data_IF_160970563348
#
_entry.id   IF_160970563348
#
_cell.length_a   1.000
_cell.length_b   1.000
_cell.length_c   1.000
_cell.angle_alpha   90.00
_cell.angle_beta   90.00
_cell.angle_gamma   90.00
#
_symmetry.space_group_name_H-M   'P 1'
#
loop_
_entity.id
_entity.type
_entity.pdbx_description
1 polymer ?
#
# COMPACT_ATOMS: atom_id res chain seq x y z
N UNK A 1 -14.32 12.46 -28.99
CA UNK A 1 -13.99 10.89 -29.55
C UNK A 1 -13.68 10.26 -28.14
N UNK A 2 -14.56 9.28 -28.27
CA UNK A 2 -14.30 7.87 -27.02
C UNK A 2 -12.96 7.12 -27.05
N UNK A 3 -12.20 7.33 -25.82
CA UNK A 3 -11.08 7.16 -25.20
C UNK A 3 -11.61 5.69 -24.20
N UNK A 4 -10.83 4.46 -24.17
CA UNK A 4 -11.15 3.26 -24.01
C UNK A 4 -9.67 3.04 -23.31
N UNK A 5 -9.47 2.75 -21.81
CA UNK A 5 -8.57 2.18 -21.30
C UNK A 5 -8.35 0.81 -20.98
N UNK A 6 -7.98 -0.18 -21.56
CA UNK A 6 -8.07 -1.14 -20.99
C UNK A 6 -6.29 -1.93 -20.16
N UNK A 7 -6.81 -1.85 -18.19
CA UNK A 7 -5.46 -2.61 -17.70
C UNK A 7 -5.83 -4.17 -18.02
N UNK A 8 -4.83 -4.93 -17.78
CA UNK A 8 -4.69 -6.49 -17.96
C UNK A 8 -4.27 -6.43 -16.68
N UNK A 9 -4.75 -7.10 -15.49
CA UNK A 9 -4.34 -8.28 -14.29
C UNK A 9 -4.20 -9.41 -14.82
N UNK A 10 -2.74 -10.07 -14.73
CA UNK A 10 -2.41 -11.41 -15.06
C UNK A 10 -2.45 -11.78 -13.91
N UNK A 11 -3.66 -13.44 -13.86
CA UNK A 11 -3.28 -14.12 -12.75
C UNK A 11 -1.68 -14.60 -12.69
N UNK A 12 -0.73 -14.33 -12.32
CA UNK A 12 0.40 -14.55 -11.84
C UNK A 12 1.55 -13.87 -10.82
N UNK A 13 2.28 -14.23 -10.41
CA UNK A 13 3.50 -13.58 -9.82
C UNK A 13 4.67 -13.51 -10.85
N UNK A 14 4.70 -11.85 -10.29
CA UNK A 14 5.99 -11.43 -11.60
C UNK A 14 7.61 -11.26 -10.84
N UNK A 15 7.27 -11.43 -9.09
CA UNK A 15 8.17 -11.46 -8.30
C UNK A 15 8.89 -13.15 -7.85
N UNK A 16 10.38 -13.43 -7.92
CA UNK A 16 10.72 -14.56 -7.21
C UNK A 16 12.13 -13.62 -5.99
N UNK A 17 12.44 -14.57 -5.47
CA UNK A 17 13.87 -14.32 -4.70
C UNK A 17 14.78 -13.76 -5.33
N UNK A 18 15.34 -14.22 -6.61
CA UNK A 18 16.24 -14.26 -7.23
C UNK A 18 16.21 -13.04 -8.03
N UNK A 19 14.89 -12.94 -8.48
CA UNK A 19 14.52 -11.41 -9.37
C UNK A 19 14.56 -10.12 -8.51
N UNK A 20 13.99 -10.38 -7.27
CA UNK A 20 13.95 -9.38 -6.32
C UNK A 20 15.61 -8.94 -5.84
N UNK A 21 16.29 -9.78 -5.36
CA UNK A 21 17.73 -9.47 -5.24
C UNK A 21 18.66 -8.69 -6.03
N UNK A 22 18.54 -9.92 -7.66
CA UNK A 22 19.00 -9.24 -8.74
C UNK A 22 19.17 -7.92 -9.28
N UNK A 23 17.45 -8.10 -9.11
CA UNK A 23 17.31 -5.96 -9.70
C UNK A 23 17.49 -5.29 -8.57
N UNK A 24 18.28 -5.81 -7.84
CA UNK A 24 18.10 -4.58 -6.31
C UNK A 24 17.00 -4.21 -5.54
N UNK A 25 15.81 -4.88 -6.23
CA UNK A 25 14.49 -4.20 -5.18
C UNK A 25 14.59 -3.80 -3.57
N UNK A 26 15.36 -5.41 -2.88
CA UNK A 26 15.50 -5.93 -1.78
C UNK A 26 16.70 -6.10 -1.50
N UNK A 27 17.71 -6.01 -0.51
CA UNK A 27 18.85 -7.01 0.22
C UNK A 27 18.08 -8.50 0.58
N UNK A 28 18.82 -9.11 0.35
CA UNK A 28 18.90 -10.41 1.08
C UNK A 28 18.19 -10.96 2.83
N UNK A 29 18.92 -10.00 3.64
CA UNK A 29 18.60 -9.75 4.86
C UNK A 29 17.09 -9.62 4.72
N UNK A 30 17.31 -8.41 4.49
CA UNK A 30 15.46 -7.75 4.72
C UNK A 30 14.75 -8.68 3.71
N UNK A 31 15.11 -9.33 2.91
CA UNK A 31 13.85 -10.37 2.05
C UNK A 31 13.57 -11.43 3.30
N UNK A 32 14.48 -12.34 3.75
CA UNK A 32 14.68 -13.47 4.74
C UNK A 32 14.04 -12.13 5.64
N UNK A 33 14.06 -11.38 6.36
CA UNK A 33 13.55 -11.00 7.71
C UNK A 33 11.84 -10.92 7.38
N UNK A 34 11.25 -10.25 6.13
CA UNK A 34 9.65 -10.11 5.29
C UNK A 34 9.27 -11.36 5.39
N UNK A 35 9.99 -11.99 5.31
CA UNK A 35 9.42 -13.92 4.88
C UNK A 35 9.21 -14.31 6.60
N UNK A 36 9.72 -14.01 6.69
CA UNK A 36 9.92 -14.43 8.75
C UNK A 36 8.60 -13.44 9.56
N UNK A 37 8.71 -12.47 9.21
CA UNK A 37 7.39 -11.71 9.38
C UNK A 37 6.08 -12.17 8.70
N UNK A 38 5.97 -12.74 7.65
CA UNK A 38 4.85 -13.29 7.08
C UNK A 38 4.40 -14.84 7.43
N UNK A 39 6.01 -15.04 7.81
CA UNK A 39 5.41 -17.24 8.60
C UNK A 39 5.05 -16.84 10.39
N UNK A 40 5.37 -15.38 10.95
CA UNK A 40 5.08 -15.08 11.84
C UNK A 40 3.48 -14.35 11.93
N UNK A 41 2.89 -14.79 11.43
CA UNK A 41 1.14 -13.87 11.23
C UNK A 41 2.09 -12.12 11.30
N UNK A 42 2.83 -11.23 11.65
CA UNK A 42 2.92 -9.81 11.24
C UNK A 42 2.00 -9.51 10.21
N UNK A 43 1.14 -8.19 10.62
CA UNK A 43 0.20 -7.82 9.77
C UNK A 43 0.90 -6.46 9.41
N UNK A 44 1.02 -6.39 7.78
CA UNK A 44 1.34 -6.02 6.90
C UNK A 44 0.74 -4.92 5.87
N UNK A 45 1.30 -4.02 6.14
CA UNK A 45 0.80 -2.79 5.17
C UNK A 45 1.70 -2.31 4.56
N UNK A 46 1.70 -2.19 2.46
CA UNK A 46 2.66 -1.66 2.10
C UNK A 46 2.21 -0.56 1.15
N UNK A 47 3.21 0.73 1.47
CA UNK A 47 2.99 1.96 1.25
C UNK A 47 3.57 2.43 -0.52
N UNK A 48 3.42 3.38 -1.37
CA UNK A 48 4.01 3.59 -2.22
C UNK A 48 3.26 4.23 -3.31
N UNK A 49 3.31 4.78 -4.34
CA UNK A 49 2.70 5.77 -5.18
C UNK A 49 1.70 4.68 -6.06
N UNK A 50 0.95 5.11 -7.14
CA UNK A 50 0.54 4.55 -8.18
C UNK A 50 1.22 3.66 -8.98
N UNK A 51 1.38 2.34 -9.24
CA UNK A 51 2.76 1.96 -10.16
C UNK A 51 3.75 1.46 -9.65
N UNK A 52 4.11 1.81 -8.40
CA UNK A 52 5.24 1.14 -7.64
C UNK A 52 5.63 -0.27 -7.36
N UNK A 53 4.61 -1.08 -7.30
CA UNK A 53 4.54 -2.77 -7.37
C UNK A 53 3.86 -2.90 -5.92
N UNK A 54 3.00 -2.35 -5.52
CA UNK A 54 2.92 -2.43 -4.09
C UNK A 54 2.01 -4.33 -4.32
N UNK A 55 0.90 -4.21 -4.98
CA UNK A 55 0.10 -5.06 -5.44
C UNK A 55 0.75 -6.40 -5.87
N UNK A 56 1.94 -6.01 -6.61
CA UNK A 56 3.05 -7.25 -6.90
C UNK A 56 3.88 -7.63 -5.29
N UNK A 57 3.84 -6.54 -4.98
CA UNK A 57 4.72 -7.06 -3.65
C UNK A 57 3.96 -8.28 -2.42
N UNK A 58 2.72 -7.76 -2.56
CA UNK A 58 1.53 -8.22 -1.34
C UNK A 58 1.22 -9.80 -2.20
N UNK A 59 0.88 -9.80 -3.53
CA UNK A 59 0.98 -11.46 -4.23
C UNK A 59 2.11 -12.29 -3.40
N UNK A 60 3.62 -11.65 -3.65
CA UNK A 60 4.49 -12.32 -3.50
C UNK A 60 4.33 -12.45 -1.94
N UNK A 61 4.61 -11.59 -1.08
CA UNK A 61 4.38 -12.00 0.15
C UNK A 61 3.52 -12.58 0.81
N UNK A 62 2.38 -12.81 0.34
CA UNK A 62 1.29 -13.83 0.35
C UNK A 62 1.41 -15.15 -0.02
N UNK A 63 2.11 -15.09 -1.17
CA UNK A 63 2.72 -16.44 -1.12
C UNK A 63 3.66 -17.24 -0.58
N UNK A 64 3.95 -16.36 0.70
CA UNK A 64 4.94 -16.97 1.83
C UNK A 64 4.04 -17.48 3.08
N UNK A 65 2.49 -17.02 3.11
CA UNK A 65 1.99 -17.52 3.88
C UNK A 65 1.82 -19.20 3.83
N UNK A 66 1.53 -19.95 5.40
CA UNK A 66 1.71 -21.21 5.30
C UNK A 66 0.46 -22.06 4.22
N UNK A 67 0.54 -22.97 3.43
CA UNK A 67 -0.25 -23.46 2.37
C UNK A 67 -1.61 -24.11 2.96
N UNK A 68 -1.57 -24.77 4.15
CA UNK A 68 -2.93 -24.42 5.06
C UNK A 68 -3.73 -23.86 5.73
N UNK A 69 -3.07 -22.36 5.26
CA UNK A 69 -4.15 -21.50 5.89
C UNK A 69 -4.80 -20.90 4.76
N UNK A 70 -6.23 -20.15 5.18
CA UNK A 70 -6.79 -20.09 4.46
C UNK A 70 -6.99 -18.39 4.29
N UNK A 71 -7.18 -17.93 3.06
CA UNK A 71 -6.61 -16.58 2.62
C UNK A 71 -8.12 -15.94 2.02
N UNK A 72 -8.56 -14.95 2.30
CA UNK A 72 -9.96 -14.34 1.47
C UNK A 72 -9.06 -12.81 1.23
N UNK A 73 -9.47 -12.81 -0.04
CA UNK A 73 -8.86 -11.19 -0.31
C UNK A 73 -10.25 -10.50 -0.67
N UNK A 74 -10.35 -9.40 -0.39
CA UNK A 74 -11.35 -8.40 -0.65
C UNK A 74 -11.34 -7.07 -1.72
N UNK A 75 -11.87 -6.93 -2.82
CA UNK A 75 -11.44 -6.15 -3.95
C UNK A 75 -12.36 -5.20 -4.08
N UNK A 76 -12.34 -4.31 -4.88
CA UNK A 76 -13.00 -3.40 -5.21
C UNK A 76 -12.86 -3.23 -6.86
N UNK A 77 -11.59 -4.03 -7.21
CA UNK A 77 -11.25 -4.62 -8.53
C UNK A 77 -10.73 -6.16 -8.54
N UNK A 78 -10.77 -6.86 -9.27
CA UNK A 78 -9.56 -8.03 -8.70
C UNK A 78 -8.38 -7.97 -9.10
N UNK A 79 -7.22 -7.60 -8.55
CA UNK A 79 -5.98 -7.43 -9.22
C UNK A 79 -5.13 -8.87 -8.43
N UNK A 80 -5.19 -8.88 -7.14
CA UNK A 80 -4.49 -10.27 -6.76
C UNK A 80 -4.36 -11.31 -7.78
N UNK A 81 -5.80 -11.82 -7.49
CA UNK A 81 -6.24 -13.09 -8.58
C UNK A 81 -5.38 -14.54 -7.69
N UNK A 82 -5.32 -14.67 -6.57
CA UNK A 82 -4.04 -15.71 -5.58
C UNK A 82 -5.30 -16.63 -5.62
N UNK A 83 -6.85 -16.92 -5.94
CA UNK A 83 -7.45 -18.30 -6.21
C UNK A 83 -6.96 -18.70 -7.60
N UNK A 84 -6.51 -18.06 -8.27
CA UNK A 84 -6.53 -18.44 -9.66
C UNK A 84 -4.88 -18.86 -10.06
N UNK A 85 -4.34 -18.55 -8.97
CA UNK A 85 -2.25 -18.35 -8.95
C UNK A 85 -2.09 -19.87 -7.93
N UNK A 86 -2.66 -20.08 -6.98
CA UNK A 86 -2.77 -21.42 -6.13
C UNK A 86 -4.64 -21.77 -5.84
N UNK A 87 -4.63 -22.50 -7.18
CA UNK A 87 -5.90 -22.93 -7.12
C UNK A 87 -6.13 -24.31 -6.42
N UNK A 88 -5.04 -24.74 -5.55
CA UNK A 88 -4.94 -26.40 -4.59
C UNK A 88 -5.17 -25.48 -3.38
N UNK A 89 -5.37 -24.32 -2.58
CA UNK A 89 -4.94 -23.33 -1.73
C UNK A 89 -6.38 -23.15 -1.58
N UNK A 90 -6.90 -23.25 -0.30
CA UNK A 90 -8.20 -22.53 0.39
C UNK A 90 -7.94 -20.98 0.17
N UNK A 91 -8.81 -20.39 -1.02
CA UNK A 91 -8.50 -18.90 -1.29
C UNK A 91 -10.04 -18.51 -1.72
N UNK A 92 -10.22 -17.31 -0.93
CA UNK A 92 -11.65 -17.13 -1.35
C UNK A 92 -11.61 -15.68 -2.05
N UNK A 93 -12.09 -15.46 -3.18
CA UNK A 93 -11.61 -13.65 -3.71
C UNK A 93 -13.35 -13.24 -3.05
N UNK A 94 -13.28 -11.86 -3.19
CA UNK A 94 -14.79 -11.31 -2.87
C UNK A 94 -14.22 -9.94 -3.29
N UNK A 95 -15.52 -9.59 -4.13
CA UNK A 95 -15.28 -8.23 -4.84
C UNK A 95 -16.39 -7.54 -4.01
N UNK A 96 -16.23 -6.24 -3.78
CA UNK A 96 -16.88 -5.17 -3.04
C UNK A 96 -17.68 -4.22 -4.16
N UNK A 97 -17.01 -3.84 -5.22
CA UNK A 97 -17.73 -2.61 -6.51
C UNK A 97 -18.73 -3.29 -6.71
N UNK A 98 -20.35 -2.47 -6.66
CA UNK A 98 -21.19 -2.40 -6.65
C UNK A 98 -22.27 -3.55 -6.17
N UNK A 99 -21.69 -4.37 -5.55
CA UNK A 99 -21.82 -5.87 -4.89
C UNK A 99 -22.33 -5.73 -3.90
N UNK A 100 -21.38 -5.64 -2.86
CA UNK A 100 -21.42 -5.69 -1.43
C UNK A 100 -20.57 -4.40 -0.82
N UNK A 101 -20.61 -3.63 0.52
CA UNK A 101 -19.74 -2.72 0.63
C UNK A 101 -18.48 -3.29 1.21
N UNK A 102 -17.15 -2.57 1.95
CA UNK A 102 -16.61 -3.71 2.55
C UNK A 102 -16.50 -3.97 4.23
N UNK A 103 -18.00 -3.00 4.68
CA UNK A 103 -18.18 -4.02 5.83
C UNK A 103 -19.32 -5.36 5.69
N UNK A 104 -19.82 -5.15 4.99
CA UNK A 104 -20.55 -6.86 4.31
C UNK A 104 -19.92 -7.92 4.02
N UNK A 105 -18.61 -7.37 3.20
CA UNK A 105 -17.87 -7.99 2.82
C UNK A 105 -17.03 -8.94 3.82
N UNK A 106 -16.80 -8.13 4.82
CA UNK A 106 -16.38 -8.21 5.83
C UNK A 106 -16.84 -9.46 6.76
N UNK A 107 -18.24 -8.91 7.29
CA UNK A 107 -18.53 -9.88 7.76
C UNK A 107 -19.14 -11.12 7.27
N UNK A 108 -19.00 -11.00 6.12
CA UNK A 108 -19.26 -12.67 5.60
C UNK A 108 -17.91 -13.09 5.89
N UNK A 109 -16.71 -12.69 5.05
CA UNK A 109 -15.34 -13.20 5.49
C UNK A 109 -15.20 -13.93 7.47
N UNK A 110 -15.60 -13.33 8.05
CA UNK A 110 -15.02 -13.63 9.39
C UNK A 110 -16.34 -15.11 9.78
N UNK A 111 -17.41 -15.27 8.87
CA UNK A 111 -17.79 -16.13 9.19
C UNK A 111 -17.48 -17.89 8.13
N UNK A 112 -16.78 -17.30 7.81
CA UNK A 112 -15.60 -18.49 6.82
C UNK A 112 -14.05 -18.96 7.41
N UNK A 113 -13.86 -18.38 8.86
CA UNK A 113 -12.36 -18.85 9.45
C UNK A 113 -11.26 -18.47 8.58
N UNK A 114 -11.22 -17.44 8.00
CA UNK A 114 -9.62 -17.29 7.63
C UNK A 114 -8.61 -16.92 8.62
N UNK A 115 -7.78 -17.21 8.22
CA UNK A 115 -6.22 -16.64 9.07
C UNK A 115 -5.83 -15.36 8.59
N UNK A 116 -6.14 -15.15 6.80
CA UNK A 116 -5.45 -13.88 6.50
C UNK A 116 -6.58 -13.67 5.76
N UNK A 117 -6.81 -12.05 5.71
CA UNK A 117 -7.94 -11.47 5.18
C UNK A 117 -6.91 -9.94 4.11
N UNK A 118 -7.33 -9.82 2.85
CA UNK A 118 -5.99 -8.88 2.42
C UNK A 118 -7.28 -8.01 1.68
N UNK A 119 -6.71 -6.84 2.07
CA UNK A 119 -7.33 -5.97 0.89
C UNK A 119 -6.83 -5.27 0.34
N UNK A 120 -7.00 -5.26 -1.11
CA UNK A 120 -6.46 -4.92 -2.00
C UNK A 120 -6.00 -3.60 -2.00
N UNK A 121 -6.46 -2.60 -1.55
CA UNK A 121 -5.79 -1.15 -1.27
C UNK A 121 -6.93 -0.52 -0.13
N UNK A 122 -6.14 0.26 1.06
CA UNK A 122 -7.32 0.92 2.00
C UNK A 122 -7.02 2.21 1.26
N UNK A 123 -8.23 2.82 0.32
CA UNK A 123 -8.37 4.36 0.08
C UNK A 123 -9.56 4.80 0.52
N UNK A 124 -10.58 4.64 1.53
CA UNK A 124 -11.52 5.15 2.05
C UNK A 124 -11.47 4.78 3.45
N UNK A 125 -12.75 5.57 3.88
CA UNK A 125 -12.86 5.59 5.91
C UNK A 125 -13.28 3.78 5.68
N UNK A 126 -13.90 3.33 4.62
CA UNK A 126 -14.49 2.16 5.63
C UNK A 126 -13.49 1.35 4.92
N UNK A 127 -12.12 1.24 4.05
CA UNK A 127 -11.42 0.32 4.09
C UNK A 127 -10.57 0.79 4.95
N UNK A 128 -10.39 1.42 5.64
CA UNK A 128 -9.79 1.57 7.06
C UNK A 128 -10.38 0.87 8.14
N UNK A 129 -11.56 1.02 8.41
CA UNK A 129 -12.40 0.47 9.54
C UNK A 129 -12.80 -1.03 9.09
N UNK A 130 -12.65 -1.65 7.75
CA UNK A 130 -12.30 -2.93 7.68
C UNK A 130 -11.32 -3.57 7.88
N UNK A 131 -9.96 -2.97 7.70
CA UNK A 131 -8.47 -3.36 8.15
C UNK A 131 -8.55 -3.35 10.08
N UNK A 132 -8.57 -2.24 10.54
CA UNK A 132 -9.20 -2.23 11.80
C UNK A 132 -9.99 -3.32 12.52
N UNK A 133 -11.14 -3.69 11.90
CA UNK A 133 -11.78 -4.58 12.79
C UNK A 133 -10.98 -5.88 12.20
N UNK A 134 -10.23 -6.56 11.31
CA UNK A 134 -10.44 -7.68 10.85
C UNK A 134 -9.05 -7.71 11.88
N UNK A 135 -7.91 -6.99 11.88
CA UNK A 135 -6.86 -7.17 13.01
C UNK A 135 -7.30 -7.13 14.48
N UNK A 136 -8.29 -6.34 14.95
CA UNK A 136 -8.80 -6.28 16.11
C UNK A 136 -9.21 -7.71 16.90
N UNK A 137 -10.19 -8.74 15.76
CA UNK A 137 -10.43 -9.78 15.57
C UNK A 137 -9.63 -10.90 15.37
N UNK A 138 -8.23 -10.49 15.66
CA UNK A 138 -7.57 -11.95 15.46
C UNK A 138 -6.94 -12.55 14.32
N UNK A 139 -7.57 -11.58 12.91
CA UNK A 139 -7.27 -12.24 11.78
C UNK A 139 -6.19 -11.21 11.35
N UNK A 140 -4.98 -11.97 10.31
CA UNK A 140 -3.52 -11.24 9.76
C UNK A 140 -4.45 -10.49 8.61
N UNK A 141 -3.36 -10.09 8.33
CA UNK A 141 -3.91 -8.73 7.38
C UNK A 141 -2.05 -8.75 6.30
N UNK A 142 -2.60 -8.48 4.91
CA UNK A 142 -1.64 -7.83 3.94
C UNK A 142 -2.26 -7.07 3.17
N UNK A 143 -2.10 -5.86 2.89
CA UNK A 143 -2.70 -4.48 2.41
C UNK A 143 -1.82 -3.53 1.98
N UNK A 144 -2.47 -2.51 0.81
CA UNK A 144 -1.65 -1.97 0.16
C UNK A 144 -2.53 -0.29 0.95
N UNK A 145 -1.50 0.79 0.51
CA UNK A 145 -1.97 2.14 0.77
C UNK A 145 -1.19 3.33 0.32
N UNK A 146 -2.06 4.45 -0.14
CA UNK A 146 -1.01 5.34 -0.76
C UNK A 146 -0.92 5.97 0.02
N UNK A 147 0.58 5.98 0.18
CA UNK A 147 1.56 6.86 1.41
C UNK A 147 2.90 7.00 0.62
N UNK A 148 3.64 8.28 1.43
CA UNK A 148 5.10 8.73 0.64
C UNK A 148 6.06 8.00 1.53
N UNK A 149 6.20 7.32 2.88
CA UNK A 149 6.67 6.48 3.74
C UNK A 149 5.75 5.73 4.26
N UNK A 150 7.04 4.54 4.82
CA UNK A 150 6.39 3.50 5.54
C UNK A 150 5.74 4.29 6.99
N UNK A 151 6.67 4.91 7.64
CA UNK A 151 6.64 5.54 8.84
C UNK A 151 4.86 6.47 8.99
N UNK A 152 4.40 7.09 7.71
CA UNK A 152 3.65 8.09 7.71
C UNK A 152 1.99 6.83 7.46
N UNK A 153 2.48 5.66 7.27
CA UNK A 153 1.33 4.36 7.41
C UNK A 153 -0.27 4.98 7.99
N UNK A 154 0.00 4.64 9.78
CA UNK A 154 -0.76 5.41 10.78
C UNK A 154 -1.46 6.12 10.68
N UNK A 155 -0.88 7.29 10.47
CA UNK A 155 -1.50 8.95 10.12
C UNK A 155 -2.52 9.09 8.67
N UNK A 156 -1.57 8.67 7.65
CA UNK A 156 -2.58 7.95 6.54
C UNK A 156 -4.07 7.28 6.42
N UNK A 157 -4.05 6.23 7.39
CA UNK A 157 -4.88 5.98 7.63
C UNK A 157 -6.06 6.53 8.61
N UNK A 158 -5.57 7.68 9.60
CA UNK A 158 -6.19 8.56 9.79
C UNK A 158 -6.56 9.41 9.57
N UNK A 159 -6.11 9.67 7.93
CA UNK A 159 -6.44 10.77 7.44
C UNK A 159 -7.47 10.44 5.98
N UNK A 160 -7.54 9.42 6.12
CA UNK A 160 -8.66 8.69 5.52
C UNK A 160 -9.75 9.01 6.07
N UNK A 161 -10.13 8.79 7.30
CA UNK A 161 -11.19 8.76 8.49
C UNK A 161 -12.29 10.36 7.90
N UNK A 162 -13.27 10.36 7.78
CA UNK A 162 -13.88 11.79 7.62
C UNK A 162 -14.78 11.95 8.92
N UNK A 163 -14.34 11.41 9.88
CA UNK A 163 -15.47 11.60 10.92
C UNK A 163 -14.12 12.23 12.02
N UNK A 164 -14.27 13.00 13.03
CA UNK A 164 -13.45 13.20 14.33
C UNK A 164 -13.10 11.95 15.24
N UNK A 165 -12.62 10.84 15.05
CA UNK A 165 -12.34 10.16 16.12
C UNK A 165 -10.81 10.89 16.82
N UNK A 166 -10.96 10.32 17.70
CA UNK A 166 -9.57 10.87 18.79
C UNK A 166 -8.23 9.69 18.06
N UNK A 167 -7.62 10.96 17.60
CA UNK A 167 -6.59 10.88 17.01
C UNK A 167 -5.43 9.24 17.69
N UNK A 168 -5.56 9.83 19.15
CA UNK A 168 -4.52 8.85 19.98
C UNK A 168 -4.97 7.50 20.16
N UNK A 169 -6.40 7.38 20.40
CA UNK A 169 -7.22 6.29 20.67
C UNK A 169 -7.05 5.38 19.46
N UNK A 170 -7.27 6.45 17.92
CA UNK A 170 -6.85 5.61 16.64
C UNK A 170 -5.28 5.03 16.10
N UNK A 171 -4.37 5.55 16.93
CA UNK A 171 -3.16 5.90 16.35
C UNK A 171 -2.96 4.54 17.22
N UNK A 172 -2.83 5.12 18.51
CA UNK A 172 -2.85 4.17 19.44
C UNK A 172 -3.35 2.19 18.84
N UNK A 173 -4.79 1.88 18.51
CA UNK A 173 -5.17 0.86 17.65
C UNK A 173 -4.47 0.62 16.76
N UNK A 174 -3.89 1.57 15.96
CA UNK A 174 -2.87 1.04 14.67
C UNK A 174 -1.35 0.78 14.87
N UNK A 175 -0.57 1.05 16.13
CA UNK A 175 0.50 0.89 16.42
C UNK A 175 0.33 0.02 16.96
N UNK A 176 -0.89 -1.12 17.96
CA UNK A 176 -0.63 -1.63 18.71
C UNK A 176 -1.07 -3.11 17.77
N UNK A 177 -1.67 -3.33 16.19
CA UNK A 177 -2.12 -4.02 15.34
C UNK A 177 -1.46 -4.14 13.90
N UNK A 178 -0.93 -3.54 14.01
CA UNK A 178 0.04 -3.49 12.34
C UNK A 178 1.81 -3.57 13.02
N UNK A 179 2.37 -4.47 12.27
CA UNK A 179 3.47 -4.71 12.94
C UNK A 179 4.49 -3.87 12.38
N UNK A 180 4.15 -4.28 10.63
CA UNK A 180 5.09 -3.30 9.62
C UNK A 180 4.48 -2.75 8.08
N UNK A 181 5.38 -1.64 8.41
CA UNK A 181 4.79 -1.06 6.73
C UNK A 181 5.85 -0.99 6.38
N UNK A 182 5.46 -0.89 4.85
CA UNK A 182 7.16 -1.27 3.77
C UNK A 182 6.61 -0.13 2.75
N UNK A 183 7.49 1.00 2.64
CA UNK A 183 7.28 1.82 1.53
C UNK A 183 8.63 1.65 0.21
N UNK A 184 7.68 1.00 -0.83
CA UNK A 184 7.81 0.74 -2.12
C UNK A 184 7.72 2.25 -3.09
N UNK A 185 8.70 2.13 -3.39
CA UNK A 185 9.42 3.47 -5.08
C UNK A 185 9.60 2.71 -6.17
N UNK A 186 8.33 3.52 -7.14
CA UNK A 186 9.23 3.44 -8.67
C UNK A 186 9.38 4.34 -9.51
N UNK A 187 10.40 4.34 -9.92
CA UNK A 187 10.94 5.63 -10.71
C UNK A 187 12.01 5.29 -12.18
N UNK A 188 12.41 5.69 -12.51
CA UNK A 188 12.86 5.76 -14.12
C UNK A 188 14.51 5.98 -13.52
N UNK A 189 15.49 5.02 -13.94
CA UNK A 189 16.54 4.96 -13.26
C UNK A 189 16.99 4.93 -14.71
N UNK A 190 18.35 6.67 -14.81
CA UNK A 190 18.59 7.25 -15.36
C UNK A 190 19.94 6.15 -15.73
N UNK A 191 20.64 5.73 -14.91
CA UNK A 191 21.75 4.74 -15.16
C UNK A 191 21.23 3.41 -15.77
N UNK A 192 20.38 3.04 -15.15
CA UNK A 192 19.97 1.54 -15.45
C UNK A 192 19.54 1.09 -16.79
N UNK A 193 18.84 2.93 -17.27
CA UNK A 193 18.05 3.37 -18.48
C UNK A 193 16.57 2.43 -18.76
N UNK A 194 15.94 1.60 -17.26
CA UNK A 194 14.69 1.27 -17.01
C UNK A 194 13.95 1.74 -15.91
N UNK A 195 12.45 1.57 -16.24
CA UNK A 195 11.83 1.71 -14.54
C UNK A 195 12.26 0.66 -13.81
N UNK A 196 12.89 1.29 -12.60
CA UNK A 196 12.85 0.24 -11.13
C UNK A 196 11.96 0.75 -10.14
N UNK A 197 12.25 -0.58 -9.34
CA UNK A 197 11.40 -0.45 -8.48
C UNK A 197 11.91 -1.10 -6.69
N UNK A 198 12.02 -0.42 -5.80
CA UNK A 198 12.54 -0.83 -4.94
C UNK A 198 12.25 -0.51 -3.49
N UNK A 199 12.13 -1.76 -2.64
CA UNK A 199 11.39 -1.02 -1.42
C UNK A 199 13.11 0.28 -0.75
N UNK A 200 12.36 1.30 -0.47
CA UNK A 200 13.07 2.50 0.26
C UNK A 200 12.69 2.44 1.76
N UNK A 201 12.17 2.03 2.43
CA UNK A 201 12.13 1.91 3.58
C UNK A 201 10.81 0.85 4.45
N UNK A 202 11.64 0.43 5.61
CA UNK A 202 10.77 -0.32 6.51
C UNK A 202 10.71 0.00 8.05
N UNK A 203 9.24 0.22 8.26
CA UNK A 203 9.28 0.74 10.15
C UNK A 203 8.18 -0.76 10.53
N UNK A 204 9.12 -0.53 11.94
CA UNK A 204 7.77 -1.15 12.64
C UNK A 204 7.48 -1.14 13.18
N UNK A 205 6.06 -0.50 13.58
CA UNK A 205 4.93 0.14 14.88
C UNK A 205 4.99 -0.67 16.25
N UNK A 206 4.82 -0.25 17.19
CA UNK A 206 4.60 -0.93 18.51
C UNK A 206 4.15 0.20 19.53
N UNK A 207 3.63 -0.69 20.42
CA UNK A 207 3.59 0.44 21.71
C UNK A 207 4.38 -0.46 22.51
N UNK A 208 4.81 0.90 23.55
CA UNK A 208 5.96 0.97 24.42
C UNK A 208 5.11 0.53 25.49
N UNK A 209 6.16 0.82 26.51
CA UNK A 209 5.74 0.35 28.36
C UNK A 209 5.11 1.65 28.86
N UNK A 210 4.86 2.84 28.22
CA UNK A 210 4.03 3.55 28.29
C UNK A 210 2.76 3.63 27.81
N UNK A 211 2.62 3.23 26.92
CA UNK A 211 1.49 3.10 26.45
C UNK A 211 1.24 3.83 25.37
N UNK A 212 2.18 4.01 24.36
CA UNK A 212 2.62 5.06 23.97
C UNK A 212 2.73 4.53 22.65
N UNK A 213 2.57 5.48 21.29
CA UNK A 213 2.06 4.36 19.74
C UNK A 213 3.92 5.06 19.29
N UNK A 214 4.34 3.82 18.97
CA UNK A 214 5.61 4.13 18.47
C UNK A 214 6.03 3.39 17.26
N UNK A 215 7.01 4.18 16.61
CA UNK A 215 7.77 3.96 15.38
C UNK A 215 8.81 3.99 15.17
N UNK A 216 9.54 2.72 14.81
CA UNK A 216 10.89 2.23 14.65
C UNK A 216 11.13 2.10 12.95
N UNK A 217 12.31 2.56 12.70
CA UNK A 217 12.84 2.73 11.40
C UNK A 217 13.65 1.12 11.58
N UNK A 218 13.23 0.50 10.46
CA UNK A 218 14.28 -1.14 10.25
C UNK A 218 14.97 -0.93 9.10
N UNK A 219 14.53 -0.12 8.18
CA UNK A 219 15.43 -0.51 6.69
C UNK A 219 15.35 0.87 6.39
N UNK A 220 15.85 1.48 5.50
CA UNK A 220 15.93 2.61 4.90
C UNK A 220 16.71 2.90 3.55
N UNK A 221 17.26 2.80 2.65
CA UNK A 221 17.71 3.22 1.13
C UNK A 221 17.22 4.19 0.58
N UNK A 222 18.76 4.83 0.12
CA UNK A 222 18.43 5.83 -0.37
C UNK A 222 18.91 6.22 -1.70
N UNK A 223 18.65 7.34 -2.51
CA UNK A 223 18.76 7.25 -3.79
C UNK A 223 20.09 6.99 -4.32
N UNK A 224 21.20 7.17 -3.39
CA UNK A 224 22.38 7.28 -3.54
C UNK A 224 23.18 5.84 -3.56
N UNK A 225 22.25 5.12 -2.95
CA UNK A 225 22.61 3.47 -2.61
C UNK A 225 22.56 3.32 -1.21
N UNK A 226 22.79 3.84 -0.33
CA UNK A 226 23.36 3.70 0.74
C UNK A 226 22.02 2.99 1.54
N UNK A 227 22.65 2.36 2.40
CA UNK A 227 21.29 1.43 3.26
C UNK A 227 21.49 1.73 4.65
N UNK A 228 20.62 2.25 4.96
CA UNK A 228 20.41 2.05 7.23
C UNK A 228 19.71 0.71 7.55
N UNK A 229 19.87 -0.01 8.54
CA UNK A 229 19.61 -1.02 9.69
C UNK A 229 19.59 -0.57 10.59
N UNK A 230 19.04 -1.07 11.15
CA UNK A 230 18.43 -1.71 12.60
C UNK A 230 17.44 -2.75 12.91
N UNK A 231 18.05 -3.21 14.00
CA UNK A 231 17.59 -4.25 14.40
C UNK A 231 16.02 -4.38 14.96
N UNK A 232 15.11 -5.16 14.74
CA UNK A 232 14.10 -5.50 15.41
C UNK A 232 13.66 -4.86 17.00
N UNK A 233 12.48 -4.11 17.29
CA UNK A 233 13.02 -4.54 18.46
C UNK A 233 12.09 -5.54 19.44
N UNK A 234 12.38 -5.66 20.53
CA UNK A 234 11.88 -6.71 21.57
C UNK A 234 10.34 -7.54 21.36
N UNK A 235 9.63 -6.14 21.66
CA UNK A 235 8.20 -6.28 21.01
C UNK A 235 7.80 -6.96 19.90
N UNK A 236 8.80 -6.54 18.52
CA UNK A 236 8.47 -7.33 17.28
C UNK A 236 8.70 -8.71 17.43
N UNK A 237 10.04 -8.82 17.72
CA UNK A 237 10.56 -10.50 18.49
C UNK A 237 9.69 -11.33 18.99
N UNK A 238 9.11 -10.82 20.21
CA UNK A 238 7.82 -11.09 21.14
C UNK A 238 6.66 -11.94 20.18
N UNK A 239 6.41 -10.47 19.32
CA UNK A 239 5.07 -11.01 18.49
C UNK A 239 5.76 -12.36 17.57
N UNK A 240 6.84 -12.31 16.89
CA UNK A 240 7.29 -13.29 15.80
C UNK A 240 7.27 -14.60 16.56
N UNK A 241 7.98 -14.79 17.78
CA UNK A 241 8.01 -15.60 18.81
C UNK A 241 6.47 -16.54 19.37
N UNK A 242 5.40 -15.55 19.53
CA UNK A 242 3.87 -16.18 19.66
C UNK A 242 3.37 -17.10 18.28
N UNK A 243 4.09 -16.56 17.05
CA UNK A 243 3.61 -17.04 15.90
C UNK A 243 4.53 -18.13 15.66
N UNK A 244 5.61 -18.57 16.50
CA UNK A 244 6.44 -19.62 16.29
C UNK A 244 7.75 -19.43 15.62
N UNK A 245 7.94 -18.38 15.28
CA UNK A 245 9.33 -17.74 14.56
C UNK A 245 10.21 -16.80 15.38
N UNK A 246 11.31 -17.70 15.41
CA UNK A 246 12.59 -17.28 16.43
C UNK A 246 13.06 -16.49 15.81
N UNK A 247 13.65 -14.85 15.76
CA UNK A 247 14.64 -14.42 15.37
C UNK A 247 15.71 -14.30 16.43
N UNK A 248 17.24 -13.59 16.44
CA UNK A 248 17.64 -13.19 17.20
C UNK A 248 17.46 -11.92 17.53
N UNK A 249 18.84 -11.38 18.41
CA UNK A 249 18.24 -9.67 18.50
C UNK A 249 19.30 -8.58 17.69
N UNK A 250 20.01 -9.29 16.86
CA UNK A 250 21.24 -9.17 16.31
C UNK A 250 20.64 -9.32 14.83
N UNK A 251 18.91 -9.24 14.52
CA UNK A 251 18.69 -9.58 13.35
C UNK A 251 19.21 -9.51 11.81
N UNK A 252 19.98 -8.17 12.22
CA UNK A 252 20.42 -7.73 10.74
C UNK A 252 22.08 -7.72 11.60
N UNK A 253 22.55 -8.19 11.97
CA UNK A 253 24.11 -8.03 12.85
C UNK A 253 24.63 -6.84 13.51
N UNK A 254 23.45 -6.08 13.69
CA UNK A 254 23.90 -5.12 14.80
C UNK A 254 24.15 -5.40 16.45
N UNK A 255 25.49 -4.80 16.63
CA UNK A 255 25.51 -5.15 18.42
C UNK A 255 25.23 -3.91 19.37
N UNK A 256 24.14 -4.17 20.01
CA UNK A 256 23.69 -3.11 20.59
C UNK A 256 22.63 -2.01 19.76
N UNK A 257 22.51 -1.01 20.01
CA UNK A 257 21.66 0.59 19.31
C UNK A 257 22.20 1.11 18.24
N UNK A 258 24.02 0.48 17.51
CA UNK A 258 24.14 0.76 16.52
C UNK A 258 23.44 0.86 14.95
N UNK A 259 24.08 1.83 14.54
CA UNK A 259 22.89 2.05 13.14
C UNK A 259 24.20 1.45 11.98
N UNK A 260 23.92 0.12 11.65
CA UNK A 260 24.39 -0.40 10.00
C UNK A 260 24.22 0.34 8.71
N UNK A 261 25.22 1.03 8.57
CA UNK A 261 25.49 1.43 7.27
C UNK A 261 26.20 0.64 5.70
N UNK A 262 25.37 0.22 5.10
CA UNK A 262 25.50 -0.83 4.35
C UNK A 262 25.35 0.19 2.85
N UNK A 263 26.81 0.11 2.01
CA UNK A 263 27.06 0.69 1.34
C UNK A 263 26.75 -0.89 -0.01
N UNK A 264 26.76 -1.82 -0.14
CA UNK A 264 26.86 -3.23 -0.56
C UNK A 264 26.22 -3.09 -2.19
N UNK A 265 24.82 -1.96 -2.05
CA UNK A 265 24.24 -1.92 -3.26
C UNK A 265 24.57 -0.33 -3.78
N UNK A 266 25.92 0.12 -3.11
CA UNK A 266 26.33 1.53 -4.32
C UNK A 266 27.04 1.18 -5.23
N UNK A 267 26.77 0.85 -6.55
CA UNK A 267 27.66 0.77 -7.48
C UNK A 267 28.78 2.17 -7.53
N UNK A 268 29.92 1.49 -7.19
CA UNK A 268 31.25 2.13 -7.13
C UNK A 268 31.09 2.72 -8.83
N UNK A 269 31.19 3.41 -9.53
CA UNK A 269 31.80 3.87 -10.99
C UNK A 269 33.25 3.91 -10.52
N UNK A 270 33.80 3.25 -10.73
CA UNK A 270 35.28 3.06 -10.92
C UNK A 270 35.54 4.13 -12.05
N UNK A 271 35.12 5.35 -11.54
CA UNK A 271 35.97 6.38 -13.19
C UNK A 271 37.28 5.73 -13.24
N UNK A 272 37.62 4.92 -14.03
CA UNK A 272 38.87 4.99 -14.58
C UNK A 272 39.16 6.20 -15.35
N UNK A 273 40.29 7.43 -14.49
CA UNK A 273 40.42 8.58 -15.17
C UNK A 273 41.35 7.95 -16.20
N UNK A 274 41.40 8.09 -17.38
CA UNK A 274 41.96 8.33 -18.39
C UNK A 274 42.50 9.46 -18.37
N UNK A 275 43.79 9.93 -18.39
CA UNK A 275 43.99 11.43 -18.52
C UNK A 275 43.68 12.35 -19.64
N UNK A 276 43.22 13.38 -19.91
CA UNK A 276 42.40 14.47 -20.62
C UNK A 276 43.58 13.75 -21.71
N UNK A 277 43.85 13.07 -23.18
CA UNK A 277 44.46 13.64 -24.31
C UNK A 277 44.15 15.05 -24.61
N UNK A 278 45.32 16.08 -24.57
CA UNK A 278 45.25 17.33 -25.27
C UNK A 278 44.73 17.01 -26.48
N UNK A 279 43.49 17.50 -26.60
CA UNK A 279 43.20 17.41 -28.31
C UNK A 279 43.38 19.39 -28.40
N UNK A 280 44.51 19.36 -29.38
CA UNK A 280 44.42 20.18 -30.33
C UNK A 280 43.47 20.92 -30.65
N UNK A 281 43.38 22.37 -30.42
CA UNK A 281 42.42 23.42 -30.70
C UNK A 281 42.48 23.25 -32.32
N UNK A 282 41.42 23.36 -33.43
CA UNK A 282 42.04 23.69 -34.79
C UNK A 282 41.74 25.25 -34.60
N UNK A 283 42.66 26.15 -35.28
CA UNK A 283 42.67 27.54 -35.06
C UNK A 283 41.46 28.08 -36.58
N UNK A 284 40.15 28.43 -36.25
CA UNK A 284 39.18 28.88 -36.93
C UNK A 284 39.78 30.13 -37.20
N UNK A 285 39.80 30.80 -38.35
CA UNK A 285 39.85 32.40 -38.89
C UNK A 285 38.04 32.87 -38.90
N UNK A 286 38.46 34.43 -37.73
CA UNK A 286 37.66 35.07 -37.63
C UNK A 286 37.24 35.91 -39.23
N UNK A 287 36.19 35.59 -39.97
CA UNK A 287 35.77 36.49 -40.50
C UNK A 287 33.94 37.09 -40.37
N UNK A 288 34.06 38.65 -39.80
CA UNK A 288 33.25 39.08 -39.78
C UNK A 288 32.55 39.83 -41.08
N UNK A 289 31.43 40.26 -40.99
CA UNK A 289 30.68 41.10 -41.64
C UNK A 289 29.53 41.03 -41.05
N UNK A 290 29.08 41.89 -41.13
CA UNK A 290 27.96 42.64 -41.07
C UNK A 290 27.11 43.73 -39.49
N UNK A 291 27.45 44.85 -39.63
CA UNK A 291 26.42 45.68 -38.84
C UNK A 291 25.13 46.06 -39.80
N UNK A 292 24.45 46.62 -39.54
CA UNK A 292 23.58 47.74 -39.36
C UNK A 292 21.94 47.71 -38.08
N UNK A 293 21.81 48.71 -37.76
CA UNK A 293 21.18 49.47 -37.62
C UNK A 293 19.99 49.08 -37.17
N UNK A 294 19.61 50.24 -35.76
CA UNK A 294 18.98 50.73 -35.06
C UNK A 294 17.25 50.58 -35.39
N UNK A 295 16.37 51.40 -34.44
CA UNK A 295 15.77 51.92 -33.66
C UNK A 295 14.11 51.37 -33.78
N UNK A 296 14.36 51.58 -32.13
CA UNK A 296 13.34 52.51 -31.66
C UNK A 296 11.95 52.46 -31.63
N UNK A 297 10.99 52.18 -31.11
CA UNK A 297 10.30 52.87 -30.31
C UNK A 297 9.19 52.62 -29.26
N UNK A 298 8.81 53.63 -28.39
CA UNK A 298 8.11 53.74 -26.89
C UNK A 298 6.44 53.24 -27.29
N UNK A 299 6.19 53.02 -26.09
CA UNK A 299 4.89 53.11 -25.59
C UNK A 299 4.17 52.18 -25.54
N UNK A 300 3.03 51.91 -25.17
CA UNK A 300 2.14 53.07 -23.51
C UNK A 300 1.56 51.83 -22.70
N UNK A 301 2.11 52.55 -21.84
CA UNK A 301 1.23 52.09 -20.16
C UNK A 301 -0.13 52.33 -20.27
N UNK A 302 -0.99 50.90 -19.94
CA UNK A 302 -2.50 50.99 -19.68
C UNK A 302 -2.80 50.40 -18.10
N UNK A 303 -2.85 51.42 -17.06
CA UNK A 303 -3.79 51.22 -16.01
C UNK A 303 -5.01 50.87 -16.14
N UNK A 304 -6.20 49.98 -15.59
CA UNK A 304 -7.39 50.23 -14.80
C UNK A 304 -7.55 48.79 -14.45
N UNK A 305 -7.70 48.83 -13.05
CA UNK A 305 -8.30 48.85 -11.97
C UNK A 305 -9.80 48.39 -12.05
N UNK A 306 -10.66 47.72 -11.41
CA UNK A 306 -11.51 47.70 -10.77
C UNK A 306 -13.19 47.30 -11.46
N UNK A 307 -13.71 46.40 -10.92
CA UNK A 307 -14.83 46.72 -10.28
C UNK A 307 -15.64 45.03 -9.61
N UNK A 308 -15.80 45.14 -8.46
CA UNK A 308 -16.19 44.14 -7.62
C UNK A 308 -17.74 43.95 -8.06
N UNK A 309 -19.05 42.74 -8.16
CA UNK A 309 -20.14 42.76 -7.20
C UNK A 309 -20.62 41.41 -7.48
N UNK A 310 -20.74 41.82 -5.99
CA UNK A 310 -21.57 40.91 -5.26
C UNK A 310 -22.82 40.43 -5.58
N UNK A 311 -23.15 39.27 -6.01
CA UNK A 311 -25.08 38.70 -5.88
C UNK A 311 -24.61 37.22 -5.46
N UNK A 312 -25.16 37.24 -4.28
CA UNK A 312 -25.23 36.48 -2.91
C UNK A 312 -27.04 35.81 -3.46
N UNK A 313 -27.28 35.42 -3.69
CA UNK A 313 -28.82 34.38 -3.73
C UNK A 313 -28.76 33.21 -2.88
N UNK A 314 -29.47 33.62 -1.81
CA UNK A 314 -29.85 32.77 -0.73
C UNK A 314 -31.20 31.89 -1.23
N UNK A 315 -31.34 30.80 -1.35
CA UNK A 315 -32.50 29.56 -1.36
C UNK A 315 -32.80 29.12 -0.05
N UNK A 316 -33.42 29.40 1.01
CA UNK A 316 -34.11 28.75 2.01
C UNK A 316 -34.91 28.01 1.23
N UNK A 317 -34.94 26.22 1.49
CA UNK A 317 -35.63 25.61 1.52
C UNK A 317 -35.45 25.18 3.34
N UNK A 318 -36.63 25.34 4.13
CA UNK A 318 -37.15 24.48 5.33
C UNK A 318 -37.43 23.26 4.65
N UNK A 319 -36.98 22.45 5.47
CA UNK A 319 -37.19 20.87 5.32
C UNK A 319 -37.60 20.49 6.63
N UNK A 320 -39.06 20.21 6.88
CA UNK A 320 -39.50 20.04 8.23
C UNK A 320 -38.94 18.47 8.43
N UNK A 321 -38.79 17.76 9.81
CA UNK A 321 -38.43 16.62 9.92
C UNK A 321 -39.55 15.59 10.39
N UNK A 322 -39.04 14.54 9.44
CA UNK A 322 -40.33 13.61 9.62
C UNK A 322 -39.80 12.67 10.43
N UNK A 323 -41.03 12.66 11.43
CA UNK A 323 -41.14 11.40 12.76
C UNK A 323 -40.58 10.22 12.26
N UNK A 324 -39.87 8.96 13.40
CA UNK A 324 -39.55 8.01 13.33
C UNK A 324 -41.22 6.87 13.70
N UNK A 325 -41.13 6.36 12.30
CA UNK A 325 -41.89 5.23 12.68
C UNK A 325 -41.60 3.88 13.08
N UNK A 326 -41.99 3.65 14.56
CA UNK A 326 -42.06 2.47 15.22
C UNK A 326 -42.99 1.43 14.50
N UNK A 327 -42.46 0.38 13.70
CA UNK A 327 -42.66 -0.81 13.49
C UNK A 327 -42.05 -1.93 14.35
N UNK A 328 -43.41 -2.36 15.34
CA UNK A 328 -43.35 -3.42 16.34
C UNK A 328 -43.55 -4.80 15.16
N UNK A 329 -42.55 -5.72 15.52
CA UNK A 329 -42.35 -6.76 15.58
C UNK A 329 -41.97 -7.90 16.32
N UNK A 330 -42.70 -7.98 17.38
CA UNK A 330 -42.92 -9.22 18.05
C UNK A 330 -43.59 -10.53 17.77
N UNK A 331 -42.62 -11.72 18.35
CA UNK A 331 -43.50 -13.26 17.69
C UNK A 331 -43.21 -14.06 16.48
N UNK A 332 -42.38 -14.09 16.77
CA UNK A 332 -42.56 -15.80 16.10
C UNK A 332 -41.12 -16.41 16.19
N UNK A 333 -40.29 -17.37 16.89
CA UNK A 333 -39.62 -17.96 17.53
C UNK A 333 -39.94 -19.49 17.82
N UNK A 334 -39.73 -20.03 16.56
CA UNK A 334 -40.53 -21.72 16.45
C UNK A 334 -40.12 -22.18 15.39
N UNK A 335 -38.83 -23.11 15.36
CA UNK A 335 -38.72 -23.79 13.83
C UNK A 335 -38.07 -23.55 12.80
N UNK A 336 -36.54 -23.70 12.86
CA UNK A 336 -35.38 -24.29 11.76
C UNK A 336 -34.38 -24.81 12.34
N UNK A 337 -34.88 -26.20 11.94
CA UNK A 337 -33.84 -27.70 11.91
C UNK A 337 -34.83 -27.97 10.54
N UNK A 338 -34.17 -27.42 9.23
CA UNK A 338 -34.09 -28.22 8.23
C UNK A 338 -33.00 -27.10 6.99
N UNK A 339 -31.60 -28.18 7.62
CA UNK A 339 -30.78 -27.86 6.19
C UNK A 339 -31.42 -28.00 4.97
N UNK A 340 -31.66 -26.76 3.77
CA UNK A 340 -32.49 -27.06 2.70
C UNK A 340 -31.20 -26.43 1.54
N UNK A 341 -30.97 -27.81 1.09
CA UNK A 341 -29.46 -28.12 0.40
C UNK A 341 -30.39 -27.33 -0.90
N UNK A 342 -29.69 -25.80 -1.28
CA UNK A 342 -30.05 -25.31 -2.18
C UNK A 342 -29.25 -25.75 -3.50
N UNK A 343 -31.05 -25.94 -4.34
CA UNK A 343 -30.28 -26.66 -5.66
C UNK A 343 -29.56 -25.72 -7.03
N UNK A 344 -28.73 -26.33 -7.25
CA UNK A 344 -27.37 -25.69 -8.71
C UNK A 344 -28.34 -25.36 -9.44
N UNK A 345 -29.62 -25.94 -9.88
CA UNK A 345 -30.13 -25.41 -10.60
C UNK A 345 -31.80 -23.83 -10.59
N UNK A 346 -32.05 -23.77 -9.48
CA UNK A 346 -32.20 -23.26 -8.65
C UNK A 346 -31.89 -21.65 -8.88
N UNK A 347 -30.22 -21.82 -8.81
CA UNK A 347 -29.48 -20.81 -8.84
C UNK A 347 -29.01 -20.19 -9.93
N UNK A 348 -28.75 -21.01 -11.60
CA UNK A 348 -28.89 -20.96 -12.68
C UNK A 348 -30.11 -20.46 -13.43
N UNK A 349 -31.43 -20.71 -12.75
CA UNK A 349 -32.65 -19.88 -13.24
C UNK A 349 -32.80 -18.38 -12.73
N UNK A 350 -31.68 -18.27 -11.71
CA UNK A 350 -31.89 -16.33 -10.93
C UNK A 350 -30.70 -16.27 -11.95
N UNK A 351 -29.61 -16.16 -11.99
CA UNK A 351 -28.76 -15.60 -13.05
C UNK A 351 -29.06 -15.77 -14.36
N UNK A 352 -29.92 -16.46 -15.31
CA UNK A 352 -30.71 -16.50 -16.69
C UNK A 352 -32.02 -15.29 -16.46
N UNK A 353 -32.41 -14.96 -15.41
CA UNK A 353 -33.89 -14.13 -15.32
C UNK A 353 -33.28 -12.96 -15.54
N UNK A 354 -31.90 -12.22 -14.86
CA UNK A 354 -31.33 -11.07 -14.74
C UNK A 354 -30.60 -10.79 -16.01
N UNK A 355 -30.52 -11.35 -17.25
CA UNK A 355 -30.56 -10.73 -18.22
C UNK A 355 -31.26 -10.73 -19.55
N UNK A 356 -32.44 -10.13 -19.30
CA UNK A 356 -33.49 -10.12 -20.03
C UNK A 356 -34.05 -8.66 -20.30
#
# INVERSE_FOLDING_TARGET
GIACLIRKTPAKIRLNKDKLINEQYITEQLHDFLVKCVEGHANIMVAGETGSGKTELVKYLASKTKEDEKIITIEDTLELHLDKIFPHRDIVAMKTNNIASYTEALVACMRQNPIWILLSEVRSAEAVLAVRNSISSGHHILSTIHADKASSIPMRMYSLLETGQDIEQFLGSIHRYIQIGIYVKGYFSKRLNRFQREIMEVCEFYIDDDNKPQSRLLYQKFMDGRIVLHNPSKNLLDYLAIGNVMLPEDTFGLHGEDEKIDDSNRIVEERKTEAPKEVEKPKVNVENPFSMNSSVEKSGVFNNQTNAVNQTQTINRTVEPSQPIVNNLNNNVTDLDKTDIIDLDEINRIINNNNN
#
